data_IF_295094691664
#
_entry.id   IF_295094691664
#
_cell.length_a   1.000
_cell.length_b   1.000
_cell.length_c   1.000
_cell.angle_alpha   90.00
_cell.angle_beta   90.00
_cell.angle_gamma   90.00
#
_symmetry.space_group_name_H-M   'P 1'
#
loop_
_entity.id
_entity.type
_entity.pdbx_description
1 polymer ?
#
# COMPACT_ATOMS: atom_id res chain seq x y z
N UNK A 1 5.29 -13.90 4.21
CA UNK A 1 5.39 -14.18 6.02
C UNK A 1 4.27 -13.57 6.52
N UNK A 2 3.58 -12.79 6.60
CA UNK A 2 2.16 -12.12 6.91
C UNK A 2 2.38 -11.74 8.20
N UNK A 3 3.60 -11.41 8.77
CA UNK A 3 4.05 -11.04 10.22
C UNK A 3 3.56 -9.71 11.05
N UNK A 4 3.10 -9.25 10.24
CA UNK A 4 2.21 -7.68 10.76
C UNK A 4 3.01 -6.69 11.21
N UNK A 5 4.49 -6.74 11.44
CA UNK A 5 5.84 -5.87 11.79
C UNK A 5 5.49 -4.23 11.67
N UNK A 6 5.09 -4.43 10.23
CA UNK A 6 4.67 -2.98 9.27
C UNK A 6 3.76 -2.74 10.06
N UNK A 7 2.29 -3.22 10.13
CA UNK A 7 1.58 -2.59 10.44
C UNK A 7 1.47 -1.77 11.84
N UNK A 8 2.22 -2.90 12.82
CA UNK A 8 2.32 -2.26 14.28
C UNK A 8 3.40 -1.41 14.16
N UNK A 9 4.36 -0.95 13.16
CA UNK A 9 5.32 -0.33 13.42
C UNK A 9 4.56 1.20 12.67
N UNK A 10 3.50 1.48 11.87
CA UNK A 10 3.39 2.18 10.90
C UNK A 10 2.23 3.32 12.40
N UNK A 11 2.82 4.33 12.34
CA UNK A 11 2.19 5.50 13.09
C UNK A 11 0.73 5.56 12.81
N UNK A 12 0.48 5.63 11.26
CA UNK A 12 -0.76 6.02 10.83
C UNK A 12 -2.25 5.16 11.11
N UNK A 13 -1.57 3.91 10.37
CA UNK A 13 -2.07 2.72 11.02
C UNK A 13 -2.42 2.13 11.93
N UNK A 14 -1.60 2.75 12.90
CA UNK A 14 -1.34 2.59 14.83
C UNK A 14 -2.61 3.12 15.35
N UNK A 15 -3.15 4.44 14.66
CA UNK A 15 -3.77 5.35 14.76
C UNK A 15 -5.30 5.02 14.46
N UNK A 16 -5.26 4.82 12.99
CA UNK A 16 -6.72 4.83 12.72
C UNK A 16 -7.10 3.27 12.14
N UNK A 17 -6.09 2.56 12.48
CA UNK A 17 -6.62 0.88 13.01
C UNK A 17 -6.61 0.13 11.65
N UNK A 18 -6.18 -0.88 11.30
CA UNK A 18 -5.99 -1.78 10.26
C UNK A 18 -6.85 -1.67 8.81
N UNK A 19 -7.74 -1.73 9.07
CA UNK A 19 -9.39 -1.32 8.35
C UNK A 19 -9.87 -0.27 8.21
N UNK A 20 -9.04 0.94 8.00
CA UNK A 20 -9.78 2.07 8.12
C UNK A 20 -10.02 2.74 6.88
N UNK A 21 -9.14 2.12 5.99
CA UNK A 21 -9.24 2.14 4.06
C UNK A 21 -10.13 1.59 3.55
N UNK A 22 -10.77 0.38 4.27
CA UNK A 22 -11.83 -0.13 3.87
C UNK A 22 -11.88 -1.26 3.00
N UNK A 23 -10.32 -1.97 2.86
CA UNK A 23 -10.11 -2.69 2.29
C UNK A 23 -9.32 -4.22 3.18
N UNK A 24 -9.72 -5.50 2.30
CA UNK A 24 -9.26 -6.84 2.94
C UNK A 24 -8.06 -6.90 3.35
N UNK A 25 -6.93 -6.51 2.89
CA UNK A 25 -5.33 -6.02 3.52
C UNK A 25 -5.26 -5.15 4.49
N UNK A 26 -5.13 -4.80 5.85
CA UNK A 26 -5.04 -3.82 6.30
C UNK A 26 -3.43 -3.29 6.41
N UNK A 27 -3.06 -2.31 6.39
CA UNK A 27 -1.63 -1.30 6.52
C UNK A 27 -0.72 -1.10 5.59
N UNK A 28 0.23 -0.94 5.52
CA UNK A 28 1.05 -0.26 4.70
C UNK A 28 1.96 -1.27 3.63
N UNK A 29 1.54 -2.59 3.76
CA UNK A 29 1.40 -3.72 3.23
C UNK A 29 -0.07 -3.80 1.63
N UNK A 30 -0.99 -3.63 2.92
CA UNK A 30 -2.43 -3.28 2.07
C UNK A 30 -2.48 -2.24 1.18
N UNK A 31 -1.81 -1.52 1.34
CA UNK A 31 -1.62 -0.09 0.95
C UNK A 31 -1.19 -0.13 -0.44
N UNK A 32 -0.53 -1.51 -0.59
CA UNK A 32 0.40 -1.54 -1.98
C UNK A 32 -0.42 -2.80 -2.53
N UNK A 33 -0.56 -3.75 -2.17
CA UNK A 33 -1.68 -4.87 -2.57
C UNK A 33 -2.94 -4.45 -2.98
N UNK A 34 -3.78 -3.95 -2.41
CA UNK A 34 -4.69 -3.32 -2.85
C UNK A 34 -4.81 -2.70 -4.18
N UNK A 35 -3.69 -1.47 -4.69
CA UNK A 35 -4.06 -1.23 -5.77
C UNK A 35 -3.38 -2.24 -6.71
N UNK A 36 -2.60 -3.12 -6.67
CA UNK A 36 -1.84 -4.25 -7.71
C UNK A 36 -3.20 -4.92 -7.56
N UNK A 37 -3.79 -5.29 -7.30
CA UNK A 37 -5.23 -6.13 -7.22
C UNK A 37 -6.04 -5.88 -7.95
N UNK A 38 -6.86 -4.87 -7.20
CA UNK A 38 -7.74 -3.76 -7.68
C UNK A 38 -8.02 -2.75 -8.64
N UNK A 39 -6.82 -2.70 -9.50
CA UNK A 39 -6.24 -1.04 -10.15
C UNK A 39 -6.18 0.11 -9.39
N UNK A 40 -5.41 0.54 -9.55
CA UNK A 40 -4.92 2.38 -9.17
C UNK A 40 -6.12 3.28 -9.03
N UNK A 41 -7.06 3.11 -10.12
CA UNK A 41 -7.92 3.58 -10.32
C UNK A 41 -8.92 3.63 -9.28
N UNK A 42 -9.65 2.24 -8.45
CA UNK A 42 -10.12 2.14 -7.10
C UNK A 42 -9.79 2.65 -5.82
N UNK A 43 -8.42 2.47 -5.77
CA UNK A 43 -7.18 2.19 -4.58
C UNK A 43 -6.25 3.68 -4.53
N UNK A 44 -6.91 4.79 -5.78
CA UNK A 44 -5.79 5.67 -5.50
C UNK A 44 -5.46 6.72 -3.98
N UNK A 45 -6.24 6.51 -2.84
CA UNK A 45 -6.28 6.68 -1.78
C UNK A 45 -5.13 6.10 -0.62
N UNK A 46 -5.24 4.28 -1.36
CA UNK A 46 -4.21 3.95 -0.01
C UNK A 46 -2.87 4.16 -0.24
N UNK A 47 -2.32 4.27 -1.09
CA UNK A 47 -0.85 5.16 -1.27
C UNK A 47 -0.44 6.40 -0.57
N UNK A 48 -1.88 7.03 -0.86
CA UNK A 48 -1.89 8.60 0.43
C UNK A 48 -2.40 8.05 1.41
N UNK A 49 -2.61 6.91 2.05
CA UNK A 49 -2.53 7.22 3.57
C UNK A 49 -1.11 7.04 4.51
N UNK A 50 -0.53 6.70 3.84
CA UNK A 50 1.05 6.04 4.69
C UNK A 50 1.86 7.58 4.77
N UNK A 51 2.68 7.87 5.77
CA UNK A 51 3.77 9.20 5.96
C UNK A 51 4.76 8.91 5.32
N UNK A 52 5.27 7.68 4.96
CA UNK A 52 6.22 7.27 4.23
C UNK A 52 7.33 7.79 5.03
N UNK A 53 7.22 7.70 6.33
CA UNK A 53 8.43 7.75 7.73
C UNK A 53 9.38 6.77 7.81
N UNK A 54 8.90 5.60 7.07
CA UNK A 54 10.14 4.91 7.40
C UNK A 54 9.90 3.66 8.16
N UNK A 55 9.26 3.75 9.22
CA UNK A 55 9.46 3.22 10.30
C UNK A 55 8.70 1.32 10.04
N UNK A 56 8.06 1.39 9.07
CA UNK A 56 7.91 -0.26 8.54
C UNK A 56 8.63 -0.74 7.83
N UNK A 57 10.25 0.03 7.00
CA UNK A 57 11.47 -0.71 6.77
C UNK A 57 12.32 -1.23 7.68
N UNK A 58 12.13 -0.79 8.47
CA UNK A 58 13.33 -0.95 9.93
C UNK A 58 12.47 -2.19 10.99
N UNK A 59 11.37 -2.23 10.54
CA UNK A 59 10.76 -3.04 11.50
C UNK A 59 10.37 -4.51 10.31
N UNK A 60 10.79 -4.25 9.58
CA UNK A 60 11.07 -5.47 8.38
C UNK A 60 12.19 -6.69 8.58
N UNK A 61 11.58 -7.74 9.23
CA UNK A 61 12.58 -8.89 9.41
C UNK A 61 13.68 -9.07 8.13
N UNK A 62 12.35 -9.21 6.99
CA UNK A 62 13.39 -9.34 6.08
C UNK A 62 13.87 -7.72 4.83
N UNK A 63 13.66 -7.02 5.30
CA UNK A 63 14.11 -5.76 4.81
C UNK A 63 13.71 -5.22 3.55
N UNK A 64 12.09 -5.26 3.60
CA UNK A 64 11.10 -4.68 2.25
C UNK A 64 11.34 -3.22 2.40
N UNK A 65 10.91 -2.92 0.93
CA UNK A 65 11.13 -1.33 1.15
C UNK A 65 9.98 -0.70 0.67
N UNK A 66 9.03 -1.25 1.85
CA UNK A 66 7.20 -0.66 1.52
C UNK A 66 7.38 0.80 0.75
N UNK A 67 8.32 1.67 1.88
CA UNK A 67 7.70 2.88 1.95
C UNK A 67 8.40 3.83 0.18
N UNK A 68 9.67 2.75 -0.42
CA UNK A 68 9.28 2.87 -1.72
C UNK A 68 8.63 2.75 -2.90
N UNK A 69 8.07 0.91 -2.20
CA UNK A 69 6.65 0.60 -3.60
C UNK A 69 5.83 2.15 -3.19
N UNK A 70 5.15 2.49 -2.16
CA UNK A 70 4.58 3.41 -1.75
C UNK A 70 4.67 4.83 -2.41
N UNK A 71 5.96 4.96 -2.60
CA UNK A 71 6.22 6.73 -3.72
C UNK A 71 5.99 5.98 -4.96
N UNK A 72 6.57 4.90 -5.76
CA UNK A 72 6.22 4.90 -6.53
C UNK A 72 4.82 4.77 -7.09
N UNK A 73 3.69 3.86 -6.49
CA UNK A 73 2.58 4.24 -6.54
C UNK A 73 2.02 5.06 -6.88
N UNK A 74 2.13 6.27 -5.63
CA UNK A 74 2.11 7.77 -6.10
C UNK A 74 2.46 8.63 -7.00
N UNK A 75 3.34 7.97 -7.53
CA UNK A 75 4.24 8.46 -8.80
C UNK A 75 3.58 8.44 -10.01
N UNK A 76 3.14 6.92 -10.12
CA UNK A 76 2.09 6.41 -10.86
C UNK A 76 0.53 7.20 -10.82
N UNK A 77 -0.15 7.26 -9.53
CA UNK A 77 -1.16 7.61 -9.49
C UNK A 77 -1.27 9.23 -9.94
N UNK A 78 0.16 10.13 -10.32
CA UNK A 78 0.12 11.48 -10.22
C UNK A 78 0.43 11.28 -11.42
N UNK A 79 1.11 11.06 -12.47
CA UNK A 79 1.39 10.48 -14.12
C UNK A 79 -0.43 10.19 -15.08
N UNK A 80 -1.34 9.67 -14.07
CA UNK A 80 -1.98 9.29 -14.80
C UNK A 80 -1.94 8.15 -15.47
N UNK A 81 -0.82 7.07 -15.02
CA UNK A 81 -0.70 5.79 -15.51
C UNK A 81 -1.59 4.78 -15.70
N UNK A 82 -2.46 4.85 -16.38
CA UNK A 82 -3.32 3.51 -16.20
C UNK A 82 -1.95 2.42 -16.74
N UNK A 83 -1.69 1.36 -16.15
CA UNK A 83 -0.66 0.52 -16.06
C UNK A 83 -1.26 -0.93 -17.34
N UNK A 84 -0.80 -1.05 -18.49
CA UNK A 84 -1.50 -1.78 -19.20
C UNK A 84 -1.92 -2.96 -18.41
N UNK A 85 -1.47 -3.55 -17.57
CA UNK A 85 -1.30 -4.80 -17.11
C UNK A 85 -2.94 -4.44 -16.01
N UNK A 86 -3.26 -3.62 -15.74
CA UNK A 86 -4.79 -2.62 -14.89
C UNK A 86 -5.63 -3.33 -15.74
N UNK A 87 -5.55 -4.05 -16.95
CA UNK A 87 -6.85 -4.58 -17.55
C UNK A 87 -6.76 -6.23 -17.48
N UNK A 88 -5.97 -7.34 -17.18
CA UNK A 88 -5.88 -8.07 -16.61
C UNK A 88 -7.09 -9.12 -15.51
N UNK A 89 -7.19 -7.86 -14.30
CA UNK A 89 -7.40 -8.21 -13.12
C UNK A 89 -8.90 -7.74 -13.08
N UNK A 90 -9.62 -6.72 -13.78
CA UNK A 90 -10.85 -6.39 -13.93
C UNK A 90 -12.03 -7.41 -15.12
N UNK A 91 -10.99 -8.42 -15.42
CA UNK A 91 -11.85 -9.12 -16.15
C UNK A 91 -11.85 -10.56 -15.22
N UNK A 92 -12.97 -10.44 -14.12
CA UNK A 92 -14.04 -11.56 -13.89
C UNK A 92 -15.00 -10.90 -12.90
#
# INVERSE_FOLDING_TARGET
IRCGACLNACPVYRKVGGHAYGWVYPGPIGAIVSPVLTGLKDANNLPNASSLCGACHDACPVKINIPRMLLELRYRTAEGSTDPQERTSSAK
#
